data_IF_723283908350
#
_entry.id   IF_723283908350
#
_cell.length_a   1.000
_cell.length_b   1.000
_cell.length_c   1.000
_cell.angle_alpha   90.00
_cell.angle_beta   90.00
_cell.angle_gamma   90.00
#
_symmetry.space_group_name_H-M   'P 1'
#
loop_
_entity.id
_entity.type
_entity.pdbx_description
1 polymer ?
#
# COMPACT_ATOMS: atom_id res chain seq x y z
N UNK A 1 -0.24 2.79 17.89
CA UNK A 1 0.16 1.59 17.03
C UNK A 1 1.18 1.75 16.05
N UNK A 2 1.97 0.70 16.18
CA UNK A 2 2.76 0.46 14.96
C UNK A 2 3.40 -0.59 14.46
N UNK A 3 3.85 -0.53 13.36
CA UNK A 3 4.11 -2.27 12.63
C UNK A 3 4.95 -2.92 13.86
N UNK A 4 5.09 -3.49 13.98
CA UNK A 4 5.61 -4.84 14.39
C UNK A 4 6.56 -5.63 14.03
N UNK A 5 6.51 -5.89 12.52
CA UNK A 5 7.02 -7.04 11.96
C UNK A 5 6.78 -6.66 10.39
N UNK A 6 8.01 -6.17 9.53
CA UNK A 6 8.33 -5.62 8.14
C UNK A 6 9.05 -6.94 7.43
N UNK A 7 8.53 -7.48 6.27
CA UNK A 7 9.00 -7.88 5.30
C UNK A 7 9.19 -7.51 4.10
N UNK A 8 10.04 -6.59 3.52
CA UNK A 8 9.99 -6.84 2.09
C UNK A 8 10.58 -7.82 1.17
N UNK A 9 9.58 -7.71 0.27
CA UNK A 9 9.51 -8.80 -1.24
C UNK A 9 10.03 -7.30 -2.02
N UNK A 10 11.01 -7.77 -2.96
CA UNK A 10 11.45 -6.63 -4.30
C UNK A 10 10.57 -7.65 -5.13
N UNK A 11 10.16 -6.50 -6.05
CA UNK A 11 9.14 -7.03 -7.34
C UNK A 11 10.63 -7.04 -8.32
N UNK A 12 10.62 -8.51 -9.08
CA UNK A 12 11.67 -8.25 -10.04
C UNK A 12 10.84 -7.85 -11.14
N UNK A 13 11.30 -7.12 -12.00
CA UNK A 13 11.09 -6.41 -13.34
C UNK A 13 11.71 -7.17 -14.43
N UNK A 14 11.67 -8.35 -14.15
CA UNK A 14 12.34 -9.07 -15.51
C UNK A 14 13.79 -8.66 -15.89
N UNK A 15 14.49 -9.83 -16.97
CA UNK A 15 15.65 -9.32 -17.07
C UNK A 15 16.26 -8.41 -18.48
N UNK A 16 15.00 -7.81 -19.09
CA UNK A 16 14.88 -6.46 -19.45
C UNK A 16 15.62 -5.22 -18.42
N UNK A 17 15.64 -5.55 -17.72
CA UNK A 17 15.44 -4.14 -16.77
C UNK A 17 17.21 -4.63 -16.09
N UNK A 18 17.65 -5.51 -16.00
CA UNK A 18 18.74 -6.10 -15.04
C UNK A 18 20.08 -5.08 -14.68
N UNK A 19 19.99 -4.81 -16.40
CA UNK A 19 21.11 -3.71 -16.39
C UNK A 19 20.84 -2.23 -16.23
N UNK A 20 19.88 -1.39 -15.37
CA UNK A 20 19.24 -0.72 -15.18
C UNK A 20 19.11 -0.53 -13.88
N UNK A 21 20.02 0.30 -12.87
CA UNK A 21 19.53 0.81 -11.62
C UNK A 21 18.44 0.60 -11.55
N UNK A 22 18.12 0.08 -10.04
CA UNK A 22 16.47 -0.16 -9.99
C UNK A 22 15.82 1.39 -9.79
N UNK A 23 16.38 2.31 -9.48
CA UNK A 23 15.55 3.56 -9.04
C UNK A 23 15.87 4.79 -10.21
N UNK A 24 16.34 4.32 -11.21
CA UNK A 24 16.33 4.63 -12.47
C UNK A 24 15.13 3.59 -13.61
N UNK A 25 15.57 2.48 -13.10
CA UNK A 25 14.04 1.90 -13.97
C UNK A 25 12.79 2.26 -14.02
N UNK A 26 12.55 2.79 -13.09
CA UNK A 26 10.80 3.40 -12.97
C UNK A 26 11.12 4.47 -13.93
N UNK A 27 11.58 5.60 -13.97
CA UNK A 27 12.00 6.41 -14.78
C UNK A 27 12.54 6.82 -16.23
N UNK A 28 12.92 5.10 -16.51
CA UNK A 28 13.26 4.85 -17.85
C UNK A 28 12.20 3.87 -18.32
N UNK A 29 11.15 3.99 -16.96
CA UNK A 29 9.35 3.73 -17.98
C UNK A 29 9.27 1.64 -17.35
N UNK A 30 10.08 1.62 -16.71
CA UNK A 30 9.80 0.22 -16.29
C UNK A 30 8.00 -0.11 -15.56
N UNK A 31 7.54 1.10 -15.36
CA UNK A 31 6.17 1.59 -14.62
C UNK A 31 5.28 0.96 -15.84
N UNK A 32 5.57 1.25 -17.05
CA UNK A 32 4.66 0.44 -18.04
C UNK A 32 5.04 -1.28 -18.18
N UNK A 33 5.63 -1.60 -17.88
CA UNK A 33 6.03 -3.07 -18.03
C UNK A 33 5.53 -3.76 -16.94
N UNK A 34 5.00 -3.28 -16.02
CA UNK A 34 4.72 -4.31 -14.83
C UNK A 34 3.06 -4.34 -14.78
N UNK A 35 2.93 -5.66 -15.26
CA UNK A 35 1.80 -6.14 -15.23
C UNK A 35 0.70 -6.59 -13.91
N UNK A 36 -0.48 -6.17 -13.69
CA UNK A 36 -1.01 -6.57 -12.60
C UNK A 36 -1.01 -7.91 -12.15
N UNK A 37 -1.00 -9.28 -13.08
CA UNK A 37 -0.98 -10.27 -12.96
C UNK A 37 0.58 -10.63 -12.65
N UNK A 38 1.65 -9.91 -13.08
CA UNK A 38 2.95 -10.56 -12.42
C UNK A 38 2.79 -9.73 -10.66
N UNK A 39 1.79 -8.61 -10.56
CA UNK A 39 2.12 -7.59 -9.04
C UNK A 39 1.58 -9.08 -8.46
N UNK A 40 0.82 -9.53 -8.97
CA UNK A 40 -0.37 -10.82 -7.95
C UNK A 40 0.57 -11.89 -7.85
N UNK A 41 1.17 -12.44 -8.81
CA UNK A 41 2.25 -14.05 -8.91
C UNK A 41 3.21 -13.94 -8.05
N UNK A 42 4.19 -12.77 -8.15
CA UNK A 42 5.02 -12.20 -7.07
C UNK A 42 4.70 -12.01 -5.98
N UNK A 43 3.87 -11.46 -5.50
CA UNK A 43 3.31 -11.31 -4.09
C UNK A 43 2.95 -12.61 -3.63
N UNK A 44 1.93 -13.28 -3.82
CA UNK A 44 1.67 -14.79 -3.15
C UNK A 44 3.33 -15.73 -3.41
N UNK A 45 3.99 -15.54 -4.05
CA UNK A 45 5.07 -16.47 -4.14
C UNK A 45 6.07 -15.86 -3.33
N UNK A 46 6.75 -14.29 -3.02
CA UNK A 46 6.67 -14.16 -1.55
C UNK A 46 5.93 -14.55 -0.31
N UNK A 47 4.83 -14.28 -0.31
CA UNK A 47 3.66 -14.54 1.03
C UNK A 47 3.94 -15.76 1.52
N UNK A 48 4.01 -16.71 -0.16
CA UNK A 48 4.02 -18.54 0.43
C UNK A 48 6.01 -18.58 1.11
N UNK A 49 6.64 -18.04 0.56
CA UNK A 49 8.40 -18.37 1.28
C UNK A 49 8.27 -17.43 2.33
N UNK A 50 7.93 -16.54 2.78
CA UNK A 50 7.70 -16.91 4.26
C UNK A 50 7.26 -17.74 5.59
N UNK A 51 8.50 -17.43 5.54
CA UNK A 51 8.80 -19.28 7.15
C UNK A 51 7.71 -18.46 8.03
N UNK A 52 7.08 -17.14 8.09
CA UNK A 52 6.47 -16.94 9.30
C UNK A 52 4.99 -16.96 8.84
N UNK A 53 4.15 -17.31 9.13
CA UNK A 53 2.66 -17.46 8.63
C UNK A 53 1.30 -16.09 9.23
N UNK A 54 2.51 -15.40 9.89
CA UNK A 54 1.45 -14.18 11.02
C UNK A 54 1.22 -13.42 10.23
N UNK A 55 1.71 -13.19 8.75
CA UNK A 55 0.91 -11.36 8.03
C UNK A 55 -0.47 -11.29 8.24
N UNK A 56 -0.48 -10.45 8.98
CA UNK A 56 -2.06 -9.39 8.68
C UNK A 56 -2.70 -8.67 7.88
N UNK A 57 -1.86 -8.53 6.34
CA UNK A 57 -1.97 -7.66 5.31
C UNK A 57 -0.55 -7.36 4.70
N UNK A 58 -0.73 -6.73 3.53
CA UNK A 58 0.29 -6.38 2.31
C UNK A 58 0.02 -5.07 2.16
N UNK A 59 0.87 -4.48 2.66
CA UNK A 59 1.19 -3.05 1.58
C UNK A 59 2.05 -2.86 0.39
N UNK A 60 1.55 -2.37 -1.13
CA UNK A 60 2.12 -2.71 -2.39
C UNK A 60 2.68 -0.93 -2.16
N UNK A 61 3.91 -0.56 -2.08
CA UNK A 61 4.26 0.42 -2.00
C UNK A 61 4.50 1.12 -3.22
N UNK A 62 4.39 2.43 -3.35
CA UNK A 62 4.69 3.42 -4.77
C UNK A 62 3.63 3.42 -5.88
N UNK A 63 3.26 4.79 -6.23
CA UNK A 63 2.47 5.47 -7.16
C UNK A 63 2.78 5.38 -7.91
N UNK A 64 3.65 4.27 -8.67
CA UNK A 64 4.20 4.07 -10.17
C UNK A 64 3.98 3.07 -10.46
N UNK A 65 3.33 2.36 -9.53
CA UNK A 65 3.38 0.58 -9.87
C UNK A 65 1.83 0.55 -9.55
N UNK A 66 1.75 -0.14 -10.89
CA UNK A 66 0.12 -0.73 -11.34
C UNK A 66 -0.42 -1.94 -10.63
N UNK A 67 -0.63 -1.73 -9.57
CA UNK A 67 -1.24 -2.89 -8.49
C UNK A 67 -3.09 -2.85 -8.27
N UNK A 68 -3.42 -2.37 -8.83
CA UNK A 68 -5.02 -2.26 -8.45
C UNK A 68 -5.54 -3.19 -9.21
N UNK A 69 -5.19 -3.84 -10.29
CA UNK A 69 -5.82 -4.97 -10.46
C UNK A 69 -5.28 -6.28 -10.00
N UNK A 70 -4.50 -6.39 -9.26
CA UNK A 70 -4.44 -7.38 -8.07
C UNK A 70 -4.59 -7.68 -7.11
N UNK A 71 -5.29 -6.50 -6.02
CA UNK A 71 -5.76 -6.23 -5.12
C UNK A 71 -7.01 -7.15 -4.78
N UNK A 72 -8.00 -7.52 -5.29
CA UNK A 72 -9.03 -8.13 -5.18
C UNK A 72 -8.92 -9.58 -5.08
N UNK A 73 -8.32 -9.70 -6.57
CA UNK A 73 -7.44 -11.27 -6.23
C UNK A 73 -6.47 -12.28 -5.10
N UNK A 74 -5.64 -11.33 -4.77
CA UNK A 74 -5.04 -11.42 -3.65
C UNK A 74 -5.51 -11.63 -2.47
N UNK A 75 -6.90 -10.78 -2.11
CA UNK A 75 -7.56 -10.25 -0.99
C UNK A 75 -8.04 -11.58 -0.64
N UNK A 76 -8.66 -12.38 -2.10
CA UNK A 76 -9.76 -13.45 -1.92
C UNK A 76 -8.70 -14.84 -1.99
N UNK A 77 -7.44 -14.52 -2.61
CA UNK A 77 -6.86 -16.26 -2.30
C UNK A 77 -5.98 -16.27 -0.75
N UNK A 78 -5.77 -15.02 -0.66
CA UNK A 78 -4.95 -14.93 0.98
C UNK A 78 -5.63 -14.35 1.77
N UNK A 79 -6.85 -14.18 2.04
CA UNK A 79 -7.60 -13.99 3.17
C UNK A 79 -7.52 -12.86 4.05
N UNK A 80 -6.25 -11.79 3.32
CA UNK A 80 -6.12 -10.42 4.48
C UNK A 80 -6.14 -9.86 3.54
N UNK A 81 -6.15 -8.21 3.90
CA UNK A 81 -6.20 -7.08 3.93
C UNK A 81 -4.45 -6.91 2.52
N UNK A 82 -4.88 -6.37 1.40
CA UNK A 82 -4.07 -5.63 0.38
C UNK A 82 -4.69 -4.13 0.11
N UNK A 83 -3.43 -3.32 0.62
CA UNK A 83 -3.35 -2.33 0.31
C UNK A 83 -2.14 -1.50 -0.75
N UNK A 84 -2.14 -0.86 -1.55
CA UNK A 84 -1.65 0.14 -2.47
C UNK A 84 -1.61 1.16 -1.48
N UNK A 85 -0.13 1.89 -2.30
CA UNK A 85 0.04 3.22 -1.65
C UNK A 85 -1.29 4.41 -2.61
N UNK A 86 -1.57 4.61 -3.43
CA UNK A 86 -2.57 5.05 -4.08
C UNK A 86 -3.93 4.89 -3.74
N UNK A 87 -4.73 3.48 -3.02
CA UNK A 87 -5.84 3.09 -2.42
C UNK A 87 -5.57 3.90 -1.24
N UNK A 88 -4.76 4.12 -0.50
CA UNK A 88 -4.55 5.34 0.66
C UNK A 88 -4.58 6.40 0.89
N UNK A 89 -4.14 6.80 -0.19
CA UNK A 89 -4.08 8.37 -0.68
C UNK A 89 -5.77 8.86 -0.34
N UNK A 90 -5.90 7.98 -1.49
CA UNK A 90 -7.70 8.24 -1.63
C UNK A 90 -8.37 8.17 -0.72
N UNK A 91 -8.30 6.69 0.09
CA UNK A 91 -8.87 6.60 1.39
C UNK A 91 -8.99 7.59 2.59
N UNK A 92 -7.55 8.14 2.88
CA UNK A 92 -7.06 9.11 3.54
C UNK A 92 -8.10 10.70 3.10
N UNK A 93 -8.34 10.68 1.97
CA UNK A 93 -8.49 12.00 1.45
C UNK A 93 -9.89 12.07 1.41
N UNK A 94 -10.83 11.24 0.91
CA UNK A 94 -12.03 11.01 1.12
C UNK A 94 -13.05 10.70 2.74
N UNK A 95 -12.18 10.30 3.32
CA UNK A 95 -11.93 10.32 4.76
C UNK A 95 -11.99 12.13 5.87
N UNK A 96 -11.24 12.88 5.15
CA UNK A 96 -11.23 13.82 5.47
C UNK A 96 -12.32 14.42 5.14
N UNK A 97 -12.89 14.91 4.17
CA UNK A 97 -14.11 15.35 3.64
C UNK A 97 -15.85 14.55 4.58
N UNK A 98 -16.59 15.91 4.54
CA UNK A 98 -17.94 15.37 5.25
C UNK A 98 -18.55 15.28 3.76
N UNK A 99 -18.51 13.58 3.65
CA UNK A 99 -19.28 12.96 2.25
C UNK A 99 -20.55 12.41 2.62
N UNK A 100 -21.84 12.20 2.70
CA UNK A 100 -22.69 11.19 2.98
C UNK A 100 -22.24 9.64 2.52
N UNK A 101 -22.01 8.69 3.38
CA UNK A 101 -22.00 7.11 2.98
C UNK A 101 -22.69 6.71 1.91
N UNK A 102 -22.71 6.40 0.66
CA UNK A 102 -23.53 5.93 -0.33
C UNK A 102 -23.95 4.54 0.06
N UNK A 103 -25.07 3.90 -0.03
CA UNK A 103 -25.43 2.63 0.44
C UNK A 103 -24.29 1.55 -0.36
N UNK A 104 -24.14 0.74 1.09
CA UNK A 104 -23.30 -0.44 0.17
C UNK A 104 -23.55 -1.05 -1.18
N UNK A 105 -23.10 -1.45 -2.47
CA UNK A 105 -23.76 -2.13 -3.65
C UNK A 105 -23.19 -3.27 -3.11
N UNK A 106 -22.75 -3.88 -2.55
CA UNK A 106 -22.12 -5.71 -2.74
C UNK A 106 -20.20 -5.21 -2.39
N UNK A 107 -20.08 -6.76 -3.39
CA UNK A 107 -18.56 -6.96 -3.51
C UNK A 107 -18.10 -5.52 -3.93
N UNK A 108 -16.99 -5.27 -2.66
CA UNK A 108 -15.64 -4.19 -3.26
C UNK A 108 -15.01 -4.43 -4.58
N UNK A 109 -14.72 -3.80 -5.57
CA UNK A 109 -14.24 -3.68 -6.81
C UNK A 109 -12.89 -3.18 -6.68
N UNK A 110 -12.12 -2.91 -5.70
CA UNK A 110 -11.23 -1.66 -5.35
C UNK A 110 -10.88 -2.28 -3.70
N UNK A 111 -11.10 -4.06 -3.26
CA UNK A 111 -10.22 -4.04 -2.04
C UNK A 111 -10.96 -3.83 -1.07
N UNK A 112 -10.61 -4.63 0.40
CA UNK A 112 -11.21 -4.31 1.61
C UNK A 112 -11.63 -2.88 2.28
N UNK A 113 -9.85 -2.18 2.08
CA UNK A 113 -9.77 -1.03 2.55
C UNK A 113 -10.98 0.34 2.54
N UNK A 114 -11.59 0.13 1.16
CA UNK A 114 -12.96 1.00 1.00
C UNK A 114 -14.22 0.44 1.99
N UNK A 115 -14.10 -0.45 2.49
CA UNK A 115 -14.87 -0.77 3.25
C UNK A 115 -14.99 -0.75 4.95
N UNK A 116 -14.01 -0.10 5.22
CA UNK A 116 -13.33 0.86 6.49
C UNK A 116 -14.49 2.30 6.26
N UNK A 117 -15.35 2.09 6.72
CA UNK A 117 -15.91 4.05 7.18
C UNK A 117 -15.24 4.26 8.64
N UNK A 118 -14.33 5.36 8.57
CA UNK A 118 -13.76 5.98 9.75
C UNK A 118 -15.25 5.92 10.70
N UNK A 119 -15.30 5.53 11.67
CA UNK A 119 -15.72 6.20 12.85
C UNK A 119 -15.74 7.61 12.56
N UNK A 120 -16.83 8.85 12.80
CA UNK A 120 -16.54 10.30 12.95
C UNK A 120 -15.35 10.75 14.16
N UNK A 121 -14.19 10.04 14.65
CA UNK A 121 -13.93 11.06 15.75
C UNK A 121 -14.20 12.10 15.34
N UNK A 122 -14.68 12.82 16.17
CA UNK A 122 -14.66 14.15 16.69
C UNK A 122 -13.64 14.88 16.15
N UNK A 123 -13.20 15.64 15.34
CA UNK A 123 -12.41 16.84 14.67
C UNK A 123 -11.76 17.93 16.24
N UNK A 124 -13.02 17.61 17.15
CA UNK A 124 -12.64 18.57 18.30
C UNK A 124 -12.17 18.15 19.23
N UNK A 125 -11.47 16.75 19.55
CA UNK A 125 -10.60 15.74 20.12
C UNK A 125 -9.02 16.25 19.53
N UNK A 126 -8.71 16.44 18.20
CA UNK A 126 -7.59 16.74 17.77
C UNK A 126 -7.32 18.56 18.16
N UNK A 127 -7.89 19.23 18.70
CA UNK A 127 -7.85 20.50 18.14
C UNK A 127 -7.15 20.54 19.74
N UNK A 128 -7.65 19.90 20.90
CA UNK A 128 -7.11 20.07 22.53
C UNK A 128 -6.54 19.17 22.55
N UNK A 129 -5.39 18.17 22.24
CA UNK A 129 -4.34 17.93 22.54
C UNK A 129 -3.14 17.63 21.98
N UNK A 130 -1.74 18.62 22.71
CA UNK A 130 -0.63 18.82 21.93
C UNK A 130 0.11 17.41 22.18
N UNK A 131 0.19 17.40 20.81
CA UNK A 131 1.26 16.49 20.09
C UNK A 131 2.49 16.73 20.02
N UNK A 132 3.80 16.78 20.75
CA UNK A 132 5.36 16.91 20.87
C UNK A 132 5.64 15.81 19.51
N UNK A 133 5.40 16.46 18.38
CA UNK A 133 6.46 15.87 16.81
C UNK A 133 8.22 16.08 17.66
N UNK A 134 8.60 15.03 18.29
CA UNK A 134 10.04 14.36 18.01
C UNK A 134 10.66 14.61 16.73
N UNK A 135 10.93 15.70 15.80
CA UNK A 135 11.42 15.53 14.54
C UNK A 135 13.03 15.01 14.73
N UNK A 136 12.68 13.32 14.08
CA UNK A 136 14.81 13.53 13.26
C UNK A 136 14.87 13.79 11.97
N UNK A 137 15.70 15.29 12.49
CA UNK A 137 16.30 15.76 11.43
C UNK A 137 17.40 15.08 10.60
N UNK A 138 17.36 15.04 9.70
CA UNK A 138 18.72 13.92 8.95
C UNK A 138 19.64 15.08 8.30
N UNK A 139 20.73 15.30 9.14
CA UNK A 139 22.06 15.77 8.89
C UNK A 139 22.51 15.23 7.70
N UNK A 140 22.64 16.23 6.06
CA UNK A 140 23.12 16.10 5.56
C UNK A 140 25.14 16.17 5.64
N UNK A 141 25.70 14.93 5.34
CA UNK A 141 27.06 14.64 5.19
C UNK A 141 27.27 15.23 4.00
N UNK A 142 28.33 16.23 4.09
CA UNK A 142 29.09 16.41 2.75
C UNK A 142 30.46 15.70 3.33
N UNK A 143 30.90 15.53 2.64
CA UNK A 143 32.49 15.73 2.41
C UNK A 143 32.91 15.12 1.22
#
# INVERSE_FOLDING_TARGET
MGIERIRIAQFDLGPEWAGIPRYNAFDEGARWAVDPDDVRQQTLAAFKDAEDTALDGILVPGSGFRAQGAVVPLEQELGIPVITANQSVLWYGLNQGTFEPRADTGQSLHGSLFNLCPSPRSVESLIAGEVGVHGVQATDVHA
#
